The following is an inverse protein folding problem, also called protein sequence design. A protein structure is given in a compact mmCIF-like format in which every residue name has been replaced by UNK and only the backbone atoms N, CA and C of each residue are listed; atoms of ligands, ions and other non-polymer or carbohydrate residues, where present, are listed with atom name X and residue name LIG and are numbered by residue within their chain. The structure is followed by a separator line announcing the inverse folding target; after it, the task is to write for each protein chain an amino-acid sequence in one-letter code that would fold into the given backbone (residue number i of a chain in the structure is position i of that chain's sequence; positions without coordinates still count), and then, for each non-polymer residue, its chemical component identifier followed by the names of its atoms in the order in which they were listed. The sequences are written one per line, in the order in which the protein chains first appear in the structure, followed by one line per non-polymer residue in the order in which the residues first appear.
data_IF_897885036299
#
_entry.id   IF_897885036299
#
_cell.length_a   1.000
_cell.length_b   1.000
_cell.length_c   1.000
_cell.angle_alpha   90.00
_cell.angle_beta   90.00
_cell.angle_gamma   90.00
#
_symmetry.space_group_name_H-M   'P 1'
#
loop_
_entity.id
_entity.type
_entity.pdbx_description
1 polymer ?
#
# COMPACT_ATOMS: atom_id res chain seq x y z
N UNK A 1 -5.16 -13.00 -33.99
CA UNK A 1 -4.63 -13.31 -32.42
C UNK A 1 -5.54 -15.09 -31.94
N UNK A 2 -4.92 -15.61 -31.00
CA UNK A 2 -5.74 -16.56 -30.53
C UNK A 2 -6.07 -16.16 -29.42
N UNK A 3 -7.41 -16.59 -29.33
CA UNK A 3 -8.60 -16.43 -28.52
C UNK A 3 -7.98 -16.55 -26.92
N UNK A 4 -7.19 -17.95 -26.67
CA UNK A 4 -6.10 -18.14 -25.67
C UNK A 4 -5.55 -17.01 -25.38
N UNK A 5 -4.66 -16.28 -26.38
CA UNK A 5 -3.31 -15.17 -26.09
C UNK A 5 -4.32 -14.38 -26.00
N UNK A 6 -5.45 -13.92 -26.36
CA UNK A 6 -6.21 -12.46 -25.36
C UNK A 6 -6.95 -12.84 -23.57
N UNK A 7 -7.08 -14.06 -23.75
CA UNK A 7 -7.14 -14.61 -21.96
C UNK A 7 -6.26 -14.16 -21.22
N UNK A 8 -5.04 -14.87 -21.44
CA UNK A 8 -3.78 -14.80 -21.02
C UNK A 8 -3.31 -13.47 -20.59
N UNK A 9 -3.60 -12.62 -21.55
CA UNK A 9 -2.92 -11.00 -21.65
C UNK A 9 -3.79 -10.26 -20.52
N UNK A 10 -5.01 -10.18 -21.11
CA UNK A 10 -6.23 -10.14 -19.84
C UNK A 10 -6.09 -10.49 -18.34
N UNK A 11 -6.00 -11.71 -18.31
CA UNK A 11 -5.40 -12.58 -17.13
C UNK A 11 -4.35 -11.80 -16.41
N UNK A 12 -3.26 -11.66 -17.21
CA UNK A 12 -2.03 -10.89 -16.44
C UNK A 12 -2.14 -8.99 -16.54
N UNK A 13 -2.49 -8.65 -17.11
CA UNK A 13 -3.12 -7.46 -16.37
C UNK A 13 -3.91 -7.28 -15.38
N UNK A 14 -4.66 -7.90 -14.96
CA UNK A 14 -5.86 -8.04 -13.67
C UNK A 14 -4.78 -8.21 -12.79
N UNK A 15 -3.98 -9.19 -12.69
CA UNK A 15 -2.60 -9.88 -11.98
C UNK A 15 -2.61 -8.98 -11.17
N UNK A 16 -1.81 -8.15 -12.26
CA UNK A 16 -0.53 -7.21 -11.97
C UNK A 16 -1.27 -5.95 -11.51
N UNK A 17 -2.21 -5.41 -11.94
CA UNK A 17 -2.81 -4.10 -12.01
C UNK A 17 -3.76 -4.01 -10.77
N UNK A 18 -4.51 -5.31 -11.02
CA UNK A 18 -5.61 -5.05 -9.82
C UNK A 18 -5.03 -5.12 -8.62
N UNK A 19 -3.85 -6.37 -8.13
CA UNK A 19 -2.81 -6.28 -7.16
C UNK A 19 -1.94 -4.47 -6.45
N UNK A 20 -2.01 -4.05 -7.74
CA UNK A 20 -1.11 -2.54 -7.45
C UNK A 20 -2.50 -1.89 -7.24
N UNK A 21 -3.68 -1.58 -7.67
CA UNK A 21 -4.47 -0.59 -7.25
C UNK A 21 -5.10 -0.75 -6.24
N UNK A 22 -5.40 -1.94 -5.98
CA UNK A 22 -5.89 -2.45 -4.35
C UNK A 22 -4.81 -2.01 -3.30
N UNK A 23 -3.69 -2.44 -3.07
CA UNK A 23 -2.53 -2.30 -2.59
C UNK A 23 -2.86 -0.13 -2.37
N UNK A 24 -2.33 0.16 -3.47
CA UNK A 24 -2.83 1.78 -3.87
C UNK A 24 -3.67 2.28 -2.77
N UNK A 25 -5.10 1.90 -3.00
CA UNK A 25 -6.20 2.21 -2.37
C UNK A 25 -6.23 1.89 -0.98
N UNK A 26 -5.94 0.65 -0.74
CA UNK A 26 -5.32 0.41 0.92
C UNK A 26 -4.77 1.38 1.83
N UNK A 27 -3.36 2.03 1.00
CA UNK A 27 -2.63 2.45 1.86
C UNK A 27 -3.02 3.87 1.68
N UNK A 28 -3.57 4.69 0.68
CA UNK A 28 -4.12 5.71 0.92
C UNK A 28 -5.37 6.04 1.61
N UNK A 29 -6.12 5.14 2.13
CA UNK A 29 -7.46 4.78 2.65
C UNK A 29 -7.02 4.80 4.03
N UNK A 30 -6.33 4.03 4.80
CA UNK A 30 -5.35 3.97 5.65
C UNK A 30 -3.43 3.74 5.87
N UNK A 31 -3.33 5.69 5.98
CA UNK A 31 -1.92 5.97 6.74
C UNK A 31 -1.59 5.61 7.46
N UNK A 32 -0.53 4.57 7.38
CA UNK A 32 0.62 4.10 8.59
C UNK A 32 0.22 4.76 9.55
N UNK A 33 0.53 6.59 10.01
CA UNK A 33 0.94 7.35 10.79
C UNK A 33 -0.76 7.09 11.98
N UNK A 34 -1.94 7.22 11.11
CA UNK A 34 -3.38 7.01 11.80
C UNK A 34 -4.00 5.89 11.49
N UNK A 35 -3.35 4.66 11.44
CA UNK A 35 -4.16 3.43 11.28
C UNK A 35 -3.29 2.14 11.69
N UNK A 36 -3.95 1.22 12.52
CA UNK A 36 -3.41 0.31 13.42
C UNK A 36 -2.56 0.84 14.19
N UNK A 37 -2.00 -0.64 15.09
CA UNK A 37 -1.54 -0.16 16.31
C UNK A 37 -0.46 0.98 16.31
N UNK A 38 0.33 2.06 15.58
CA UNK A 38 1.03 2.85 15.72
C UNK A 38 -0.14 4.21 15.49
N UNK A 39 -1.17 4.14 14.93
CA UNK A 39 -1.58 5.34 15.06
C UNK A 39 -2.08 5.67 16.55
N UNK A 40 -2.76 4.28 16.91
CA UNK A 40 -3.02 4.28 18.20
C UNK A 40 -1.97 4.62 19.89
N UNK A 41 -0.82 4.27 19.75
CA UNK A 41 0.19 4.68 20.01
C UNK A 41 0.44 5.90 20.78
N UNK A 42 0.22 6.20 22.45
CA UNK A 42 1.31 7.96 22.52
C UNK A 42 2.74 7.56 22.42
N UNK A 43 3.38 8.39 21.36
CA UNK A 43 4.74 8.56 21.35
C UNK A 43 5.13 7.67 19.97
N UNK A 44 4.34 7.48 19.51
CA UNK A 44 4.62 6.83 17.80
C UNK A 44 4.34 7.69 16.64
N UNK A 45 4.73 8.90 17.04
CA UNK A 45 4.83 10.19 15.80
C UNK A 45 6.09 10.51 15.15
N UNK A 46 5.94 10.96 13.77
CA UNK A 46 6.87 11.41 13.66
C UNK A 46 7.72 12.48 13.94
N UNK A 47 7.16 13.55 14.50
CA UNK A 47 8.10 14.42 14.82
C UNK A 47 9.05 14.07 16.01
N UNK A 48 8.16 12.91 17.25
CA UNK A 48 9.23 12.20 18.21
C UNK A 48 10.28 11.32 17.32
N UNK A 49 10.43 10.61 16.27
CA UNK A 49 10.79 10.09 15.64
C UNK A 49 12.19 10.55 14.98
N UNK A 50 11.69 11.75 14.36
CA UNK A 50 12.94 12.96 13.85
C UNK A 50 13.51 13.61 14.52
N UNK A 51 13.10 13.83 16.16
CA UNK A 51 13.37 13.79 17.08
C UNK A 51 14.77 13.17 17.76
N UNK A 52 14.69 11.97 18.33
CA UNK A 52 15.49 10.76 18.28
C UNK A 52 16.80 10.76 17.22
N UNK A 53 16.54 10.69 15.62
CA UNK A 53 17.37 10.32 15.24
C UNK A 53 18.55 11.66 15.00
N UNK A 54 18.42 12.64 15.59
CA UNK A 54 19.09 13.65 15.24
C UNK A 54 19.92 14.11 17.26
N UNK A 55 19.41 13.26 17.74
CA UNK A 55 20.08 12.96 19.04
C UNK A 55 21.72 12.42 18.89
#
# INVERSE_FOLDING_TARGET
MSGIAIVMMVLFIVIIWGGFVAAWVNLTNHPDETSGDLGDLPHATNEELAALERQ
#
